data_IF_651976124483
#
_entry.id   IF_651976124483
#
_cell.length_a   1.000
_cell.length_b   1.000
_cell.length_c   1.000
_cell.angle_alpha   90.00
_cell.angle_beta   90.00
_cell.angle_gamma   90.00
#
_symmetry.space_group_name_H-M   'P 1'
#
loop_
_entity.id
_entity.type
_entity.pdbx_description
1 polymer ?
#
# COMPACT_ATOMS: atom_id res chain seq x y z
N UNK A 1 -3.36 -6.80 -16.52
CA UNK A 1 -3.94 -6.98 -15.07
C UNK A 1 -4.15 -8.51 -14.39
N UNK A 2 -3.60 -9.22 -14.97
CA UNK A 2 -3.96 -10.96 -14.14
C UNK A 2 -2.22 -11.36 -14.14
N UNK A 3 -1.66 -10.96 -13.52
CA UNK A 3 -0.08 -11.36 -12.34
C UNK A 3 -1.01 -11.34 -10.97
N UNK A 4 -1.81 -10.15 -10.64
CA UNK A 4 -2.28 -10.04 -9.47
C UNK A 4 -2.95 -10.90 -8.71
N UNK A 5 -3.86 -11.50 -10.11
CA UNK A 5 -4.45 -12.91 -9.13
C UNK A 5 -3.49 -14.13 -8.70
N UNK A 6 -2.39 -14.08 -9.17
CA UNK A 6 -1.73 -15.11 -8.18
C UNK A 6 -0.80 -14.67 -6.78
N UNK A 7 -1.29 -12.81 -6.63
CA UNK A 7 -0.93 -12.82 -5.04
C UNK A 7 -1.94 -12.87 -4.21
N UNK A 8 -2.98 -12.89 -4.77
CA UNK A 8 -4.37 -13.03 -3.85
C UNK A 8 -4.78 -14.19 -4.10
N UNK A 9 -4.20 -15.23 -4.31
CA UNK A 9 -4.54 -16.77 -4.08
C UNK A 9 -4.69 -17.14 -2.65
N UNK A 10 -5.18 -17.08 -2.18
CA UNK A 10 -5.56 -17.81 -0.80
C UNK A 10 -5.09 -18.96 -0.54
N UNK A 11 -4.50 -19.72 0.22
CA UNK A 11 -4.24 -20.63 0.67
C UNK A 11 -2.78 -21.49 0.17
N UNK A 12 -1.75 -20.66 -0.98
CA UNK A 12 -0.53 -20.92 -1.73
C UNK A 12 0.91 -20.46 -1.18
N UNK A 13 0.74 -19.40 -0.30
CA UNK A 13 1.87 -18.71 0.07
C UNK A 13 2.91 -19.32 0.50
N UNK A 14 2.62 -20.19 1.50
CA UNK A 14 3.48 -20.72 2.62
C UNK A 14 3.52 -22.05 1.59
N UNK A 15 3.19 -22.46 1.01
CA UNK A 15 3.56 -23.92 0.12
C UNK A 15 4.04 -23.21 -1.19
N UNK A 16 4.25 -22.26 -1.86
CA UNK A 16 4.76 -21.89 -2.93
C UNK A 16 6.45 -22.54 -2.83
N UNK A 17 6.67 -23.44 -4.10
CA UNK A 17 8.14 -23.20 -3.75
C UNK A 17 9.15 -22.12 -3.72
N UNK A 18 10.00 -22.53 -2.32
CA UNK A 18 11.15 -21.64 -1.76
C UNK A 18 11.53 -20.61 -3.15
N UNK A 19 12.18 -21.24 -4.29
CA UNK A 19 12.42 -19.94 -5.54
C UNK A 19 11.16 -18.79 -6.15
N UNK A 20 10.09 -19.48 -6.18
CA UNK A 20 9.12 -18.29 -6.35
C UNK A 20 8.56 -17.29 -5.36
N UNK A 21 9.50 -17.25 -4.19
CA UNK A 21 9.15 -16.28 -3.50
C UNK A 21 10.13 -15.06 -3.36
N UNK A 22 11.60 -15.37 -3.26
CA UNK A 22 12.91 -15.14 -4.07
C UNK A 22 12.59 -14.29 -5.91
N UNK A 23 12.30 -15.31 -6.78
CA UNK A 23 12.15 -14.75 -8.03
C UNK A 23 11.17 -13.54 -7.89
N UNK A 24 9.52 -13.56 -7.11
CA UNK A 24 8.68 -12.20 -7.14
C UNK A 24 9.58 -11.21 -6.19
N UNK A 25 10.47 -11.54 -5.10
CA UNK A 25 11.06 -10.31 -4.20
C UNK A 25 12.12 -9.98 -5.64
N UNK A 26 12.92 -10.55 -5.89
CA UNK A 26 13.69 -9.93 -7.04
C UNK A 26 12.58 -9.07 -8.58
N UNK A 27 11.80 -9.51 -8.70
CA UNK A 27 10.91 -8.75 -10.18
C UNK A 27 10.11 -7.72 -9.83
N UNK A 28 10.08 -7.87 -8.31
CA UNK A 28 8.97 -6.27 -8.19
C UNK A 28 9.56 -5.65 -7.15
N UNK A 29 10.63 -5.91 -6.12
CA UNK A 29 11.00 -5.52 -4.91
C UNK A 29 12.98 -5.51 -5.37
N UNK A 30 13.27 -4.98 -6.41
CA UNK A 30 14.76 -5.47 -6.97
C UNK A 30 16.03 -4.55 -5.76
N UNK A 31 15.42 -3.01 -5.51
CA UNK A 31 16.18 -2.37 -4.52
C UNK A 31 15.77 -2.70 -3.17
N UNK A 32 15.01 -3.08 -2.95
CA UNK A 32 14.67 -4.00 -1.59
C UNK A 32 15.36 -4.91 -0.83
N UNK A 33 15.88 -5.82 -2.06
CA UNK A 33 15.95 -7.29 -1.31
C UNK A 33 17.56 -7.68 -2.21
N UNK A 34 18.09 -6.98 -3.19
CA UNK A 34 19.27 -6.96 -4.04
C UNK A 34 19.93 -8.16 -3.08
N UNK A 35 20.62 -7.79 -2.52
CA UNK A 35 21.91 -8.51 -1.42
C UNK A 35 20.98 -9.39 -0.11
N UNK A 36 19.78 -9.81 0.08
CA UNK A 36 19.10 -10.77 0.38
C UNK A 36 18.15 -11.84 0.10
N UNK A 37 18.23 -11.67 -1.29
CA UNK A 37 18.01 -13.20 -2.15
C UNK A 37 18.48 -14.83 -1.46
N UNK A 38 19.72 -14.82 -1.44
CA UNK A 38 19.85 -15.65 -1.18
C UNK A 38 19.53 -15.77 0.43
N UNK A 39 19.62 -15.06 1.19
CA UNK A 39 18.94 -15.36 2.78
C UNK A 39 17.71 -15.24 2.86
N UNK A 40 16.96 -14.57 2.06
CA UNK A 40 15.45 -15.07 1.83
C UNK A 40 15.13 -16.52 1.51
N UNK A 41 15.72 -16.82 0.07
CA UNK A 41 15.95 -18.33 0.16
C UNK A 41 16.24 -19.58 1.53
N UNK A 42 17.08 -18.72 2.11
CA UNK A 42 17.58 -19.83 3.59
C UNK A 42 15.98 -19.90 4.48
N UNK A 43 15.77 -18.76 4.63
CA UNK A 43 15.06 -18.37 5.94
C UNK A 43 13.37 -19.09 5.28
N UNK A 44 13.14 -18.89 3.79
CA UNK A 44 11.91 -19.71 3.09
C UNK A 44 12.23 -21.18 3.36
N UNK A 45 13.40 -22.14 3.52
CA UNK A 45 13.32 -23.15 3.65
C UNK A 45 13.43 -23.63 5.12
N UNK A 46 14.08 -22.87 6.17
CA UNK A 46 14.24 -23.12 7.18
C UNK A 46 12.70 -22.54 8.04
N UNK A 47 12.03 -21.37 8.05
CA UNK A 47 10.46 -21.29 8.33
C UNK A 47 9.66 -22.30 7.68
N UNK A 48 9.63 -22.80 6.24
CA UNK A 48 8.90 -24.07 5.93
C UNK A 48 9.16 -25.74 7.14
N UNK A 49 10.40 -25.23 7.41
CA UNK A 49 10.88 -26.95 8.50
C UNK A 49 10.21 -26.36 9.97
N UNK A 50 10.09 -25.43 10.41
CA UNK A 50 9.76 -24.77 11.33
C UNK A 50 8.20 -24.61 11.53
N UNK A 51 7.79 -24.21 10.54
CA UNK A 51 6.12 -24.08 10.13
C UNK A 51 5.16 -25.63 10.66
N UNK A 52 6.10 -26.69 9.70
CA UNK A 52 5.74 -27.41 9.73
C UNK A 52 5.35 -28.83 11.37
N UNK A 53 6.43 -28.34 11.96
CA UNK A 53 6.96 -28.39 13.43
C UNK A 53 5.76 -27.96 14.37
N UNK A 54 5.04 -26.81 14.41
CA UNK A 54 4.41 -26.05 15.24
C UNK A 54 3.23 -26.33 14.51
N UNK A 55 1.75 -26.34 15.53
CA UNK A 55 0.35 -26.62 14.87
C UNK A 55 -0.62 -25.00 14.92
N UNK A 56 0.51 -24.08 15.32
CA UNK A 56 -0.08 -22.44 15.69
C UNK A 56 -0.05 -22.35 13.80
N UNK A 57 0.80 -23.21 12.80
CA UNK A 57 0.72 -22.09 11.72
C UNK A 57 -0.38 -23.61 10.82
N UNK A 58 -0.94 -24.65 11.09
CA UNK A 58 -1.72 -25.39 10.80
C UNK A 58 -2.83 -24.55 10.63
N UNK A 59 -3.68 -23.94 11.05
CA UNK A 59 -4.37 -22.74 11.24
C UNK A 59 -4.26 -21.89 10.28
N UNK A 60 -3.29 -21.31 9.81
CA UNK A 60 -2.85 -20.18 8.91
C UNK A 60 -3.87 -20.34 7.71
N UNK A 61 -4.87 -19.81 7.24
CA UNK A 61 -5.80 -19.71 6.10
C UNK A 61 -5.43 -18.60 5.40
N UNK A 62 -4.59 -17.22 5.47
CA UNK A 62 -4.64 -16.37 4.84
C UNK A 62 -3.07 -15.31 5.23
N UNK A 63 -2.26 -14.49 4.69
CA UNK A 63 -1.41 -14.06 4.95
C UNK A 63 -1.50 -13.66 6.40
N UNK A 64 -2.46 -12.60 6.38
CA UNK A 64 -2.60 -11.73 7.31
C UNK A 64 -2.90 -12.36 8.69
N UNK A 65 -3.28 -13.63 8.90
CA UNK A 65 -3.23 -14.58 9.54
C UNK A 65 -1.67 -15.34 9.58
N UNK A 66 -0.97 -15.43 9.03
CA UNK A 66 0.32 -15.89 8.88
C UNK A 66 1.36 -14.73 9.27
N UNK A 67 1.30 -13.50 9.13
CA UNK A 67 2.20 -12.15 9.64
C UNK A 67 1.49 -12.47 10.94
N UNK A 68 0.46 -12.56 11.48
CA UNK A 68 0.40 -12.61 13.26
C UNK A 68 0.74 -13.71 13.79
N UNK A 69 0.78 -14.48 13.50
CA UNK A 69 1.31 -15.96 13.69
C UNK A 69 2.81 -15.74 13.71
N UNK A 70 3.16 -15.17 12.99
CA UNK A 70 4.89 -15.56 12.56
C UNK A 70 4.97 -14.00 14.10
N UNK A 71 4.35 -12.66 14.74
CA UNK A 71 4.47 -12.38 15.87
C UNK A 71 4.28 -13.45 17.22
N UNK A 72 3.10 -13.78 16.84
CA UNK A 72 2.89 -14.35 18.10
C UNK A 72 4.15 -15.92 18.73
N UNK A 73 4.81 -16.05 17.37
CA UNK A 73 5.77 -17.83 17.72
C UNK A 73 6.93 -16.95 18.07
N UNK A 74 7.63 -15.64 17.74
CA UNK A 74 8.23 -15.00 17.66
C UNK A 74 9.19 -15.12 15.92
N UNK A 75 8.23 -15.73 15.14
CA UNK A 75 9.60 -16.56 14.13
C UNK A 75 9.68 -14.99 13.25
N UNK A 76 9.00 -13.67 13.46
CA UNK A 76 9.44 -12.65 12.52
C UNK A 76 10.70 -12.11 13.03
N UNK A 77 11.79 -12.32 14.04
CA UNK A 77 13.28 -12.27 14.75
C UNK A 77 13.83 -12.86 13.41
N UNK A 78 13.39 -14.46 14.35
CA UNK A 78 14.22 -15.85 13.68
C UNK A 78 14.50 -15.53 11.89
N UNK A 79 13.02 -15.11 11.61
CA UNK A 79 13.49 -15.33 9.99
C UNK A 79 12.57 -13.87 9.57
N UNK A 80 13.45 -12.29 9.68
CA UNK A 80 13.14 -11.02 9.39
C UNK A 80 13.07 -10.90 8.35
N UNK A 81 13.78 -11.47 7.13
CA UNK A 81 13.90 -11.17 5.72
C UNK A 81 12.28 -11.96 4.96
N UNK A 82 12.33 -12.80 5.62
CA UNK A 82 10.64 -13.31 4.82
C UNK A 82 9.47 -12.64 5.70
N UNK A 83 9.35 -12.36 6.59
CA UNK A 83 8.69 -11.84 7.47
C UNK A 83 8.33 -10.05 6.75
N UNK A 84 9.69 -9.57 6.36
CA UNK A 84 9.52 -8.41 5.38
C UNK A 84 8.80 -8.83 4.33
N UNK A 85 8.59 -9.62 3.17
CA UNK A 85 7.75 -9.87 2.34
C UNK A 85 6.86 -10.44 2.53
N UNK A 86 6.44 -10.90 3.82
CA UNK A 86 4.80 -11.05 4.35
C UNK A 86 4.32 -9.87 4.73
N UNK A 87 5.16 -8.95 4.97
CA UNK A 87 4.57 -7.39 5.60
C UNK A 87 4.07 -6.80 4.35
N UNK A 88 5.37 -6.55 3.52
CA UNK A 88 4.84 -6.38 2.21
C UNK A 88 3.79 -6.47 1.20
N UNK A 89 3.32 -8.07 1.27
CA UNK A 89 2.22 -8.52 0.32
C UNK A 89 1.10 -8.44 1.23
N UNK A 90 0.93 -7.99 3.08
CA UNK A 90 0.00 -7.49 3.79
C UNK A 90 -0.44 -6.39 3.36
N UNK A 91 0.17 -5.42 2.86
CA UNK A 91 0.30 -4.19 2.82
C UNK A 91 0.06 -3.62 1.31
N UNK A 92 -0.04 -3.86 0.48
CA UNK A 92 0.01 -4.24 -1.18
C UNK A 92 -1.76 -4.01 -1.12
N UNK A 93 -2.58 -4.77 -0.30
CA UNK A 93 -4.22 -3.99 -0.71
C UNK A 93 -4.55 -2.91 0.12
N UNK A 94 -3.79 -2.49 0.50
CA UNK A 94 -4.05 -1.17 1.47
C UNK A 94 -3.50 0.00 0.72
N UNK A 95 -2.31 -0.18 0.31
CA UNK A 95 -1.72 0.56 -0.72
C UNK A 95 -2.42 0.80 -1.74
N UNK A 96 -3.14 -0.51 -2.67
CA UNK A 96 -3.90 -0.06 -3.73
C UNK A 96 -5.37 0.72 -3.83
N UNK A 97 -6.01 -0.18 -2.33
CA UNK A 97 -7.30 0.88 -2.02
C UNK A 97 -7.28 2.18 -1.80
N UNK A 98 -5.93 2.68 -1.09
CA UNK A 98 -5.33 4.19 -0.64
C UNK A 98 -5.05 4.89 -2.12
N UNK A 99 -4.49 4.42 -3.08
CA UNK A 99 -4.39 4.74 -4.58
C UNK A 99 -5.48 4.89 -5.03
N UNK A 100 -6.63 4.05 -5.19
CA UNK A 100 -7.24 3.79 -5.76
C UNK A 100 -8.89 4.70 -5.76
N UNK A 101 -8.61 5.20 -3.85
CA UNK A 101 -9.15 6.20 -3.43
C UNK A 101 -8.59 7.77 -4.10
N UNK A 102 -7.44 7.83 -4.11
CA UNK A 102 -6.94 9.25 -4.27
C UNK A 102 -6.76 9.59 -5.96
N UNK A 103 -6.91 8.44 -6.86
CA UNK A 103 -7.32 8.57 -8.29
C UNK A 103 -8.28 9.21 -8.61
N UNK A 104 -9.81 8.37 -7.33
CA UNK A 104 -10.71 8.60 -7.51
C UNK A 104 -11.33 10.60 -7.60
N UNK A 105 -10.20 10.97 -6.42
CA UNK A 105 -10.86 11.72 -5.97
C UNK A 105 -9.80 12.73 -6.85
N UNK A 106 -8.56 12.78 -7.21
CA UNK A 106 -8.38 13.25 -8.70
C UNK A 106 -9.45 13.17 -9.59
N UNK A 107 -10.31 12.06 -10.06
CA UNK A 107 -11.06 12.05 -11.30
C UNK A 107 -12.41 12.94 -10.55
N UNK A 108 -12.58 12.92 -9.55
CA UNK A 108 -13.87 13.70 -9.25
C UNK A 108 -13.50 15.46 -9.30
N UNK A 109 -12.14 15.65 -8.68
CA UNK A 109 -12.14 17.11 -9.12
C UNK A 109 -11.76 17.73 -10.70
N UNK A 110 -10.84 16.59 -11.10
CA UNK A 110 -10.61 17.10 -12.46
C UNK A 110 -12.04 16.79 -13.58
N UNK A 111 -12.83 16.13 -12.97
CA UNK A 111 -14.39 16.36 -13.83
C UNK A 111 -15.15 17.17 -13.61
N UNK A 112 -15.33 17.76 -12.24
CA UNK A 112 -16.31 18.67 -11.29
C UNK A 112 -15.58 20.36 -12.23
N UNK A 113 -14.12 20.55 -12.30
CA UNK A 113 -13.38 21.86 -12.60
C UNK A 113 -13.31 21.55 -14.50
N UNK A 114 -13.27 20.88 -14.90
CA UNK A 114 -13.21 20.34 -16.48
C UNK A 114 -12.73 21.23 -17.14
N UNK A 115 -11.48 21.34 -16.64
CA UNK A 115 -10.39 22.83 -17.00
C UNK A 115 -8.85 22.02 -16.94
N UNK A 116 -8.00 22.88 -18.06
CA UNK A 116 -6.77 22.51 -18.05
C UNK A 116 -6.16 23.11 -17.02
N UNK A 117 -6.56 22.62 -15.69
CA UNK A 117 -5.91 23.10 -13.99
C UNK A 117 -4.25 22.72 -14.43
N UNK A 118 -3.29 23.72 -13.95
CA UNK A 118 -1.78 23.37 -13.70
C UNK A 118 -1.74 22.41 -12.79
N UNK A 119 -0.37 21.74 -12.95
CA UNK A 119 -0.12 20.88 -11.87
C UNK A 119 -0.22 20.97 -10.55
N UNK A 120 0.46 22.39 -10.38
CA UNK A 120 0.43 23.17 -8.80
C UNK A 120 -0.94 23.12 -7.92
N UNK A 121 -1.77 23.95 -9.18
CA UNK A 121 -3.11 24.26 -8.69
C UNK A 121 -4.02 22.43 -8.32
N UNK A 122 -3.73 21.20 -9.11
CA UNK A 122 -4.17 20.15 -8.71
C UNK A 122 -3.80 19.69 -7.93
N UNK A 123 -2.33 19.54 -7.26
CA UNK A 123 -1.75 19.45 -6.26
C UNK A 123 -2.40 20.09 -4.87
N UNK A 124 -2.38 21.08 -5.39
CA UNK A 124 -3.49 22.05 -3.78
C UNK A 124 -4.97 21.99 -3.48
N UNK A 125 -5.26 21.23 -4.93
CA UNK A 125 -6.78 20.70 -4.56
C UNK A 125 -6.95 19.60 -3.80
N UNK A 126 -6.02 18.53 -4.57
CA UNK A 126 -5.81 17.10 -3.97
C UNK A 126 -5.34 17.17 -2.57
N UNK A 127 -4.42 17.72 -2.20
CA UNK A 127 -4.21 17.91 -0.90
C UNK A 127 -5.80 18.55 -0.04
N UNK A 128 -6.23 19.22 -0.44
CA UNK A 128 -7.29 19.80 0.24
C UNK A 128 -8.56 18.85 0.24
N UNK A 129 -8.64 18.04 -0.61
CA UNK A 129 -9.87 17.26 -0.47
C UNK A 129 -9.26 16.11 -0.14
N UNK A 130 -7.40 15.57 0.56
CA UNK A 130 -7.54 14.21 0.84
C UNK A 130 -7.41 14.79 2.52
N UNK A 131 -7.15 16.16 2.89
CA UNK A 131 -7.05 16.57 4.10
C UNK A 131 -8.93 17.33 4.50
N UNK A 132 -9.67 16.67 3.46
CA UNK A 132 -10.70 17.43 3.90
C UNK A 132 -11.50 17.85 5.30
N UNK A 133 -10.97 16.28 6.56
CA UNK A 133 -11.17 16.49 7.73
C UNK A 133 -10.81 17.36 8.85
N UNK A 134 -9.71 18.14 8.21
CA UNK A 134 -9.17 19.08 8.42
C UNK A 134 -9.31 20.53 8.42
N UNK A 135 -9.95 20.38 6.46
CA UNK A 135 -10.62 21.65 6.26
C UNK A 135 -12.25 21.93 6.33
N UNK A 136 -12.57 20.72 7.00
CA UNK A 136 -13.77 21.06 7.47
C UNK A 136 -14.05 22.51 8.28
N UNK A 137 -13.14 22.87 9.39
CA UNK A 137 -13.32 23.61 10.24
C UNK A 137 -13.28 25.18 9.49
N UNK A 138 -12.52 24.92 7.89
CA UNK A 138 -12.44 26.46 7.39
C UNK A 138 -13.71 27.33 6.81
N UNK A 139 -14.34 28.26 7.41
CA UNK A 139 -15.72 28.83 7.26
C UNK A 139 -15.19 28.93 5.11
N UNK A 140 -16.08 28.38 4.13
CA UNK A 140 -16.06 28.72 3.05
C UNK A 140 -16.37 30.26 2.69
N UNK A 141 -16.90 30.75 3.47
CA UNK A 141 -17.51 32.64 3.58
C UNK A 141 -16.62 33.24 3.79
N UNK A 142 -15.52 32.53 4.63
CA UNK A 142 -14.36 33.97 5.07
C UNK A 142 -13.15 33.46 3.72
N UNK A 143 -12.79 32.37 3.74
CA UNK A 143 -12.38 32.01 2.34
C UNK A 143 -12.76 33.10 0.88
N UNK A 144 -14.24 32.88 0.78
CA UNK A 144 -14.54 33.61 -0.03
C UNK A 144 -14.10 35.21 -0.19
N UNK A 145 -14.29 36.18 1.25
CA UNK A 145 -14.84 36.82 1.56
C UNK A 145 -12.47 37.39 1.18
N UNK A 146 -11.83 36.94 2.08
CA UNK A 146 -10.28 36.98 1.55
C UNK A 146 -10.09 37.18 0.35
N UNK A 147 -10.61 35.98 -0.84
CA UNK A 147 -10.05 35.93 -2.01
C UNK A 147 -10.28 37.44 -3.19
N UNK A 148 -12.00 37.39 -2.41
CA UNK A 148 -12.29 38.27 -3.20
C UNK A 148 -11.43 39.95 -2.87
N UNK A 149 -10.99 40.16 -1.58
CA UNK A 149 -10.75 41.31 -0.95
C UNK A 149 -9.41 41.10 -1.39
N UNK A 150 -8.43 40.35 -1.48
CA UNK A 150 -7.28 40.02 -2.09
C UNK A 150 -7.08 40.16 -3.67
N UNK A 151 -7.91 39.52 -4.71
CA UNK A 151 -8.67 39.82 -6.08
C UNK A 151 -9.57 41.05 -6.10
N UNK A 152 -8.88 42.34 -5.95
CA UNK A 152 -9.41 44.02 -6.89
C UNK A 152 -8.93 43.65 -8.28
N UNK A 153 -8.67 42.89 -8.88
CA UNK A 153 -8.60 42.82 -10.43
C UNK A 153 -10.25 42.07 -10.63
N UNK A 154 -11.49 42.91 -10.90
CA UNK A 154 -12.65 42.36 -11.50
C UNK A 154 -12.06 41.39 -12.71
N UNK A 155 -12.59 40.67 -12.85
CA UNK A 155 -12.96 39.75 -14.25
C UNK A 155 -14.49 40.26 -14.49
N UNK A 156 -14.60 40.91 -15.89
CA UNK A 156 -15.92 41.62 -15.30
C UNK A 156 -16.92 39.86 -16.49
N UNK A 157 -17.74 39.53 -16.19
CA UNK A 157 -18.79 38.77 -16.69
C UNK A 157 -19.48 38.62 -17.84
#
# INVERSE_FOLDING_TARGET
MELWAGLNARKKFIYRKPDSISTIASDYYPEDFENQIETLKQETISFREFAINDSRFENTKSINQLSVTMMATGAHTIFPTLYRVVQLVCMLPVLMESAERSFSVMKRVKTRLRTKIGYEWLSDLLLLSTENDLTIGISRDEVLDRFSSASQRRIPL
#
